data_IF_388537714155
#
_entry.id   IF_388537714155
#
_cell.length_a   1.000
_cell.length_b   1.000
_cell.length_c   1.000
_cell.angle_alpha   90.00
_cell.angle_beta   90.00
_cell.angle_gamma   90.00
#
_symmetry.space_group_name_H-M   'P 1'
#
loop_
_entity.id
_entity.type
_entity.pdbx_description
1 polymer ?
#
# COMPACT_ATOMS: atom_id res chain seq x y z
N UNK A 1 -20.11 21.93 -13.41
CA UNK A 1 -19.27 21.81 -12.88
C UNK A 1 -17.69 21.92 -13.32
N UNK A 2 -17.36 23.18 -13.41
CA UNK A 2 -16.18 23.37 -13.99
C UNK A 2 -14.75 23.23 -13.13
N UNK A 3 -13.73 22.43 -13.01
CA UNK A 3 -12.95 21.86 -12.51
C UNK A 3 -11.88 23.02 -13.05
N UNK A 4 -11.09 23.55 -12.25
CA UNK A 4 -10.06 24.56 -12.43
C UNK A 4 -8.62 23.57 -11.73
N UNK A 5 -7.78 23.47 -12.69
CA UNK A 5 -6.43 22.87 -12.34
C UNK A 5 -5.64 23.48 -11.55
N UNK A 6 -5.19 22.57 -10.55
CA UNK A 6 -4.32 23.70 -9.07
C UNK A 6 -2.91 22.35 -9.43
N UNK A 7 -1.94 23.18 -9.37
CA UNK A 7 -0.50 22.82 -9.90
C UNK A 7 0.41 23.27 -7.97
N UNK A 8 0.46 21.45 -7.96
CA UNK A 8 1.56 21.53 -6.76
C UNK A 8 2.84 21.50 -7.05
N UNK A 9 3.70 22.06 -5.76
CA UNK A 9 5.02 21.93 -5.91
C UNK A 9 5.72 21.47 -3.99
N UNK A 10 5.82 20.16 -4.77
CA UNK A 10 6.27 19.70 -2.76
C UNK A 10 7.39 20.01 -2.88
N UNK A 11 8.30 20.58 -1.36
CA UNK A 11 9.85 20.61 -1.40
C UNK A 11 10.02 19.73 -0.28
N UNK A 12 10.57 18.47 -1.32
CA UNK A 12 11.35 17.61 -0.85
C UNK A 12 12.53 17.47 0.43
N UNK A 13 12.99 18.48 0.64
CA UNK A 13 13.99 18.89 1.66
C UNK A 13 14.05 18.86 3.18
N UNK A 14 12.40 19.28 3.37
CA UNK A 14 12.21 19.21 4.40
C UNK A 14 11.56 17.34 5.32
N UNK A 15 11.53 16.64 3.96
CA UNK A 15 11.01 15.34 4.05
C UNK A 15 12.08 14.53 5.21
N UNK A 16 13.40 14.98 4.89
CA UNK A 16 14.55 13.87 5.62
C UNK A 16 14.61 14.31 7.45
N UNK A 17 14.53 15.32 7.54
CA UNK A 17 14.49 15.70 9.04
C UNK A 17 13.40 15.08 10.18
N UNK A 18 12.09 15.34 8.98
CA UNK A 18 10.94 14.91 9.76
C UNK A 18 11.29 13.12 10.82
N UNK A 19 11.96 12.58 9.76
CA UNK A 19 12.21 10.96 10.10
C UNK A 19 13.03 10.94 11.47
N UNK A 20 13.85 11.89 11.94
CA UNK A 20 14.80 11.68 13.52
C UNK A 20 14.38 11.51 14.45
N UNK A 21 12.95 11.73 14.70
CA UNK A 21 12.55 11.61 16.57
C UNK A 21 10.91 11.31 15.96
N UNK A 22 10.42 10.57 15.24
CA UNK A 22 9.39 9.73 15.17
C UNK A 22 8.38 8.94 15.83
N UNK A 23 8.94 8.23 16.72
CA UNK A 23 8.79 7.25 17.60
C UNK A 23 7.41 7.83 18.72
N UNK A 24 7.59 9.17 19.19
CA UNK A 24 6.91 9.58 19.89
C UNK A 24 5.68 10.65 18.89
N UNK A 25 5.85 10.18 17.76
CA UNK A 25 4.75 11.05 17.50
C UNK A 25 3.24 10.45 16.91
N UNK A 26 1.99 10.87 17.16
CA UNK A 26 0.81 10.08 16.75
C UNK A 26 -0.03 10.91 15.71
N UNK A 27 0.29 12.15 15.36
CA UNK A 27 -0.35 12.55 14.48
C UNK A 27 0.56 13.88 13.91
N UNK A 28 0.63 14.23 12.10
CA UNK A 28 1.25 14.70 11.33
C UNK A 28 -0.11 15.80 10.81
N UNK A 29 0.74 17.17 11.28
CA UNK A 29 -0.74 18.10 10.43
C UNK A 29 -0.47 18.25 9.12
N UNK A 30 -0.86 18.00 8.13
CA UNK A 30 -1.18 18.50 6.70
C UNK A 30 -1.24 19.87 6.11
N UNK A 31 -0.67 20.56 6.70
CA UNK A 31 -0.83 22.22 5.97
C UNK A 31 -0.64 22.23 4.39
N UNK A 32 -1.63 22.28 3.69
CA UNK A 32 -1.83 23.18 2.40
C UNK A 32 -2.45 24.90 2.09
N UNK A 33 -1.33 25.17 1.83
CA UNK A 33 -1.24 27.00 1.73
C UNK A 33 -1.07 27.04 0.24
N UNK A 34 -1.98 27.76 -0.26
CA UNK A 34 -1.87 27.95 -1.95
C UNK A 34 -2.92 29.50 -1.87
N UNK A 35 -2.89 30.10 -3.24
CA UNK A 35 -3.84 30.67 -4.13
C UNK A 35 -5.08 30.35 -5.00
N UNK A 36 -6.16 30.45 -5.08
CA UNK A 36 -6.66 30.78 -6.54
C UNK A 36 -6.78 31.72 -7.54
N UNK A 37 -6.07 32.07 -8.35
CA UNK A 37 -6.27 33.38 -9.22
C UNK A 37 -7.64 32.86 -10.60
N UNK A 38 -8.65 33.93 -10.27
CA UNK A 38 -10.45 34.18 -10.85
C UNK A 38 -9.92 35.30 -11.77
N UNK A 39 -9.83 35.02 -13.11
CA UNK A 39 -10.03 36.15 -13.73
C UNK A 39 -11.62 36.64 -13.89
N UNK A 40 -11.71 37.94 -13.35
CA UNK A 40 -12.76 38.49 -13.37
C UNK A 40 -12.87 39.62 -14.05
N UNK A 41 -13.72 40.06 -15.52
CA UNK A 41 -14.18 41.09 -16.01
C UNK A 41 -15.27 41.84 -15.37
N UNK A 42 -15.33 42.59 -14.75
CA UNK A 42 -15.91 44.18 -14.46
C UNK A 42 -15.49 45.06 -14.68
N UNK A 43 -15.64 46.14 -15.53
CA UNK A 43 -15.51 47.31 -15.97
C UNK A 43 -13.68 47.42 -16.10
N UNK A 44 -13.29 48.71 -15.45
CA UNK A 44 -12.35 49.58 -15.55
C UNK A 44 -11.25 49.02 -14.25
N UNK A 45 -12.15 47.87 -13.50
CA UNK A 45 -11.16 47.46 -12.61
C UNK A 45 -10.18 46.36 -12.82
N UNK A 46 -8.97 46.19 -12.27
CA UNK A 46 -7.87 45.04 -12.59
C UNK A 46 -8.43 43.43 -12.48
N UNK A 47 -8.26 42.97 -13.40
CA UNK A 47 -9.09 41.59 -14.08
C UNK A 47 -8.69 40.56 -13.41
N UNK A 48 -8.21 40.15 -12.14
CA UNK A 48 -7.61 39.27 -11.29
C UNK A 48 -8.20 39.63 -9.83
N UNK A 49 -8.34 38.15 -9.71
CA UNK A 49 -8.57 38.26 -7.52
C UNK A 49 -7.94 36.86 -7.41
N UNK A 50 -7.47 37.19 -6.30
CA UNK A 50 -6.65 35.93 -6.10
C UNK A 50 -7.14 35.28 -4.20
N UNK A 51 -7.38 34.33 -4.58
CA UNK A 51 -8.15 34.02 -3.41
C UNK A 51 -7.27 33.05 -2.26
N UNK A 52 -6.79 32.95 -1.58
CA UNK A 52 -6.39 32.25 -0.77
C UNK A 52 -6.57 31.20 0.05
N UNK A 53 -6.23 29.95 -0.60
CA UNK A 53 -6.70 28.45 0.40
C UNK A 53 -5.49 27.69 1.32
N UNK A 54 -6.27 27.96 2.47
CA UNK A 54 -5.58 27.25 3.33
C UNK A 54 -6.25 26.12 3.96
N UNK A 55 -5.63 24.97 3.94
CA UNK A 55 -6.22 23.40 4.71
C UNK A 55 -5.34 23.12 5.38
N UNK A 56 -5.48 22.54 6.83
CA UNK A 56 -4.79 21.51 7.30
C UNK A 56 -5.61 20.08 8.04
N UNK A 57 -4.79 19.55 7.98
CA UNK A 57 -4.97 17.73 8.49
C UNK A 57 -4.37 17.14 8.82
N UNK A 58 -5.13 16.89 9.98
CA UNK A 58 -4.46 15.90 11.12
C UNK A 58 -4.63 14.83 10.51
N UNK A 59 -3.54 13.55 10.08
CA UNK A 59 -3.59 12.33 9.69
C UNK A 59 -2.72 11.77 10.72
N UNK A 60 -3.01 10.07 11.15
CA UNK A 60 -1.99 9.40 11.94
C UNK A 60 -0.88 9.12 11.77
N UNK A 61 0.28 8.97 12.35
CA UNK A 61 1.28 9.14 12.05
C UNK A 61 1.90 7.47 12.12
N UNK A 62 1.68 6.71 10.79
CA UNK A 62 2.29 5.55 10.61
C UNK A 62 3.47 5.55 9.60
N UNK A 63 4.62 4.71 10.41
CA UNK A 63 5.91 4.11 9.91
C UNK A 63 6.42 2.62 9.77
N UNK A 64 4.93 1.54 8.74
CA UNK A 64 5.09 0.38 9.12
C UNK A 64 6.74 0.14 8.77
N UNK A 65 6.87 -1.20 9.86
CA UNK A 65 7.95 -1.87 9.79
C UNK A 65 7.30 -3.32 9.66
N UNK A 66 7.68 -4.50 8.90
CA UNK A 66 7.21 -5.47 8.37
C UNK A 66 7.95 -6.27 8.60
N UNK A 67 7.71 -7.51 9.48
CA UNK A 67 8.30 -8.88 9.62
C UNK A 67 7.63 -10.20 9.14
N UNK A 68 8.06 -11.43 8.84
CA UNK A 68 7.25 -12.56 8.55
C UNK A 68 8.24 -13.55 9.25
N UNK A 69 6.84 -13.84 10.18
CA UNK A 69 7.24 -15.07 11.22
C UNK A 69 6.45 -16.26 11.35
N UNK A 70 6.24 -17.51 11.96
CA UNK A 70 5.80 -18.57 12.05
C UNK A 70 5.43 -19.35 10.52
N UNK A 71 6.33 -19.29 9.78
CA UNK A 71 6.06 -20.26 8.54
C UNK A 71 6.16 -21.22 8.39
N UNK A 72 4.81 -21.91 7.73
CA UNK A 72 4.66 -23.09 7.64
C UNK A 72 4.62 -23.56 6.22
N UNK A 73 5.22 -24.46 5.87
CA UNK A 73 5.01 -25.09 3.96
C UNK A 73 4.32 -26.19 4.60
N UNK A 74 3.66 -26.50 3.49
CA UNK A 74 2.59 -27.42 3.00
C UNK A 74 3.19 -27.99 1.45
N UNK A 75 3.59 -28.99 1.22
CA UNK A 75 4.20 -29.52 0.23
C UNK A 75 2.66 -30.28 -0.54
N UNK A 76 2.80 -29.85 -2.10
CA UNK A 76 2.09 -30.23 -2.98
C UNK A 76 1.71 -31.97 -2.82
N UNK A 77 0.18 -33.02 -2.48
CA UNK A 77 0.09 -33.63 -3.01
C UNK A 77 0.24 -34.00 -4.52
N UNK A 78 1.17 -35.56 -4.74
CA UNK A 78 1.33 -35.84 -5.79
C UNK A 78 0.03 -36.60 -6.61
N UNK A 79 -0.82 -36.30 -5.66
CA UNK A 79 -2.50 -36.65 -6.36
C UNK A 79 -3.05 -35.44 -6.84
N UNK A 80 -2.64 -34.57 -6.47
CA UNK A 80 -2.91 -32.98 -6.92
C UNK A 80 -2.95 -32.65 -8.44
N UNK A 81 -2.36 -33.30 -9.42
CA UNK A 81 -1.96 -33.18 -10.49
C UNK A 81 -1.78 -32.14 -11.00
N UNK A 82 -2.87 -31.13 -11.65
CA UNK A 82 -2.67 -30.21 -12.33
C UNK A 82 -3.38 -28.99 -11.36
N UNK A 83 -3.47 -29.33 -10.25
CA UNK A 83 -4.19 -28.41 -9.59
C UNK A 83 -3.26 -28.18 -8.01
N UNK A 84 -1.82 -28.87 -7.98
CA UNK A 84 -0.77 -28.89 -7.76
C UNK A 84 0.05 -27.73 -7.07
N UNK A 85 -0.52 -27.04 -5.45
CA UNK A 85 -0.12 -25.60 -5.18
C UNK A 85 0.69 -26.00 -4.25
N UNK A 86 1.97 -25.39 -4.17
CA UNK A 86 2.78 -25.39 -2.88
C UNK A 86 2.03 -24.40 -1.63
N UNK A 87 2.11 -24.45 -0.67
CA UNK A 87 1.10 -23.45 0.39
C UNK A 87 2.01 -23.17 0.83
N UNK A 88 2.30 -22.27 1.84
CA UNK A 88 2.77 -21.27 2.69
C UNK A 88 2.03 -20.70 3.64
N UNK A 89 1.91 -20.87 4.54
CA UNK A 89 0.60 -20.06 5.60
C UNK A 89 1.91 -19.26 7.07
N UNK A 90 1.82 -18.32 6.84
CA UNK A 90 2.96 -17.31 8.05
C UNK A 90 2.28 -16.15 8.13
N UNK A 91 2.84 -15.34 9.57
CA UNK A 91 2.18 -14.85 10.11
C UNK A 91 2.76 -12.96 9.51
N UNK A 92 2.01 -12.53 9.11
CA UNK A 92 2.42 -10.43 8.57
C UNK A 92 3.04 -10.38 9.78
N UNK A 93 3.91 -9.66 10.37
CA UNK A 93 3.89 -8.72 12.03
C UNK A 93 4.18 -7.57 11.24
N UNK A 94 3.19 -6.22 11.56
CA UNK A 94 3.83 -5.32 10.97
C UNK A 94 3.55 -3.97 12.26
N UNK A 95 4.18 -3.49 12.88
CA UNK A 95 4.45 -2.42 13.68
C UNK A 95 4.58 -1.12 13.11
N UNK A 96 4.08 -0.35 14.09
CA UNK A 96 4.07 0.89 13.85
C UNK A 96 5.11 1.53 14.98
N UNK A 97 6.37 2.27 13.93
CA UNK A 97 7.66 2.64 14.66
C UNK A 97 7.54 4.01 15.36
N UNK A 98 5.85 4.85 14.90
CA UNK A 98 5.16 5.63 15.52
C UNK A 98 4.43 5.66 16.39
N UNK A 99 4.08 6.49 17.28
CA UNK A 99 2.89 6.18 18.33
C UNK A 99 1.20 5.75 18.24
N UNK A 100 0.80 5.88 16.97
CA UNK A 100 -0.44 6.39 16.12
C UNK A 100 -0.84 4.57 16.45
N UNK A 101 -2.06 3.94 17.10
CA UNK A 101 -2.70 3.22 16.87
C UNK A 101 -3.19 2.89 16.07
N UNK A 102 -2.95 1.48 15.30
CA UNK A 102 -3.54 1.10 13.95
C UNK A 102 -3.84 -0.23 14.34
N UNK A 103 -4.47 -0.69 13.12
CA UNK A 103 -4.56 -2.42 12.73
C UNK A 103 -4.91 -2.63 11.34
N UNK A 104 -4.09 -4.03 10.83
CA UNK A 104 -4.25 -4.30 9.48
C UNK A 104 -5.29 -5.34 9.93
N UNK A 105 -6.77 -5.33 9.33
CA UNK A 105 -7.91 -6.23 8.85
C UNK A 105 -7.67 -6.93 7.77
N UNK A 106 -6.60 -8.18 7.44
CA UNK A 106 -7.19 -8.79 6.31
C UNK A 106 -5.89 -8.27 5.32
N UNK A 107 -5.06 -9.22 4.84
CA UNK A 107 -4.56 -9.06 3.17
C UNK A 107 -4.79 -9.80 2.51
N UNK A 108 -5.51 -9.43 1.03
CA UNK A 108 -5.92 -10.35 0.49
C UNK A 108 -5.04 -9.91 -1.17
N UNK A 109 -4.26 -10.64 -1.80
CA UNK A 109 -2.77 -10.81 -2.91
C UNK A 109 -3.32 -11.28 -4.14
N UNK A 110 -3.07 -11.30 -5.03
CA UNK A 110 -2.37 -12.13 -6.03
C UNK A 110 -1.71 -11.80 -6.53
N UNK A 111 -0.30 -12.30 -7.34
CA UNK A 111 0.81 -12.08 -8.43
C UNK A 111 1.04 -12.82 -9.05
N UNK A 112 0.31 -11.87 -10.46
CA UNK A 112 1.24 -12.58 -12.01
C UNK A 112 2.21 -12.12 -12.70
N UNK A 113 3.31 -13.23 -13.11
CA UNK A 113 4.38 -13.04 -13.51
C UNK A 113 3.99 -14.00 -15.45
N UNK A 114 4.99 -12.98 -15.57
CA UNK A 114 4.78 -13.57 -17.28
C UNK A 114 3.24 -13.40 -17.77
N UNK A 115 1.84 -13.05 -17.06
CA UNK A 115 0.78 -13.13 -17.57
C UNK A 115 0.02 -14.35 -17.25
N UNK A 116 0.96 -15.57 -16.22
CA UNK A 116 0.53 -16.70 -15.40
C UNK A 116 0.49 -16.27 -14.16
N UNK A 117 -0.86 -17.08 -13.31
CA UNK A 117 -1.08 -16.47 -11.73
C UNK A 117 0.64 -17.25 -11.30
N UNK A 118 0.99 -17.02 -10.32
CA UNK A 118 2.86 -16.97 -9.49
C UNK A 118 2.01 -17.17 -8.35
N UNK A 119 2.05 -16.66 -7.79
CA UNK A 119 1.19 -16.44 -6.74
C UNK A 119 0.14 -15.87 -5.75
N UNK A 120 -0.98 -16.39 -4.80
CA UNK A 120 -1.97 -15.70 -4.22
C UNK A 120 -1.73 -15.94 -2.74
N UNK A 121 -2.93 -15.17 -1.94
CA UNK A 121 -2.63 -15.16 -0.39
C UNK A 121 -4.06 -14.50 -0.44
N UNK A 122 -4.22 -15.07 0.94
CA UNK A 122 -5.57 -14.84 1.59
C UNK A 122 -5.04 -14.76 3.55
N UNK A 123 -5.68 -13.94 3.80
CA UNK A 123 -5.47 -13.59 5.27
C UNK A 123 -6.49 -14.70 5.68
N UNK A 124 -5.86 -15.24 6.92
CA UNK A 124 -6.71 -16.61 7.45
C UNK A 124 -7.42 -15.82 8.89
N UNK A 125 -6.52 -15.09 9.48
CA UNK A 125 -6.75 -14.03 10.28
C UNK A 125 -6.11 -12.95 10.79
N UNK A 126 -6.62 -11.88 11.47
CA UNK A 126 -5.37 -10.62 12.05
C UNK A 126 -5.78 -10.87 13.43
N UNK A 127 -4.59 -10.42 14.71
CA UNK A 127 -4.73 -10.23 16.22
C UNK A 127 -3.73 -8.98 16.36
N UNK A 128 -4.20 -8.28 17.11
CA UNK A 128 -3.08 -7.64 18.09
C UNK A 128 -2.34 -7.87 19.28
N UNK A 129 -0.92 -7.52 18.80
CA UNK A 129 -0.03 -7.97 19.89
C UNK A 129 0.84 -6.71 20.02
N UNK A 130 0.59 -5.77 21.02
CA UNK A 130 1.30 -5.01 21.77
C UNK A 130 0.81 -3.65 20.74
N UNK A 131 2.05 -3.14 20.51
CA UNK A 131 1.80 -1.86 19.13
C UNK A 131 1.86 -2.66 17.34
N UNK A 132 1.68 -3.80 17.61
CA UNK A 132 1.70 -4.97 16.21
C UNK A 132 0.49 -5.26 15.82
N UNK A 133 -0.18 -5.22 15.07
CA UNK A 133 -0.69 -6.08 13.96
C UNK A 133 -0.22 -7.33 13.30
N UNK A 134 -1.04 -8.38 13.86
CA UNK A 134 -0.21 -9.57 13.23
C UNK A 134 -1.28 -9.63 12.25
N UNK A 135 -1.17 -10.44 10.96
CA UNK A 135 -2.04 -10.77 9.89
C UNK A 135 -1.53 -12.33 9.36
N UNK A 136 -2.40 -13.25 9.52
CA UNK A 136 -1.90 -14.51 9.51
C UNK A 136 -2.69 -14.62 8.09
N UNK A 137 -1.61 -15.23 6.78
CA UNK A 137 -1.99 -15.13 6.02
C UNK A 137 -1.54 -16.59 5.06
N UNK A 138 -2.29 -17.39 4.62
CA UNK A 138 -2.09 -18.53 3.52
C UNK A 138 -2.36 -18.38 2.29
N UNK A 139 -0.82 -18.61 1.76
CA UNK A 139 -0.31 -17.81 0.67
C UNK A 139 -0.39 -19.34 -0.48
N UNK A 140 -0.40 -19.55 -1.59
CA UNK A 140 -0.21 -20.59 -2.38
C UNK A 140 0.36 -20.56 -3.87
N UNK A 141 1.21 -21.22 -3.95
CA UNK A 141 2.03 -21.22 -5.32
C UNK A 141 1.70 -22.13 -5.99
N UNK A 142 0.55 -21.80 -7.37
CA UNK A 142 0.17 -22.87 -8.38
C UNK A 142 1.58 -23.18 -9.05
N UNK A 143 1.97 -24.52 -8.98
CA UNK A 143 3.27 -25.05 -9.51
C UNK A 143 3.26 -25.08 -11.17
N UNK A 144 2.73 -25.39 -11.59
CA UNK A 144 2.53 -25.50 -13.36
C UNK A 144 2.14 -23.91 -13.29
N UNK A 145 1.58 -22.93 -12.83
CA UNK A 145 1.86 -22.19 -13.36
C UNK A 145 3.17 -21.03 -13.22
N UNK A 146 3.52 -21.22 -12.04
CA UNK A 146 4.59 -20.90 -11.19
C UNK A 146 5.61 -21.52 -11.99
N UNK A 147 6.00 -22.54 -12.55
CA UNK A 147 7.16 -23.12 -13.58
C UNK A 147 7.03 -22.51 -14.90
N UNK A 148 5.81 -21.98 -15.90
CA UNK A 148 5.74 -21.62 -16.63
C UNK A 148 6.38 -20.11 -16.56
N UNK A 149 5.56 -19.49 -15.63
CA UNK A 149 6.49 -17.82 -14.90
C UNK A 149 7.90 -17.76 -14.99
N UNK A 150 8.45 -18.76 -14.69
CA UNK A 150 10.01 -18.88 -14.54
C UNK A 150 10.57 -19.25 -15.65
N UNK A 151 10.00 -20.36 -16.54
CA UNK A 151 10.75 -20.61 -17.80
C UNK A 151 10.46 -19.15 -18.52
N UNK A 152 9.63 -18.37 -18.72
CA UNK A 152 9.35 -17.20 -19.89
C UNK A 152 10.25 -16.33 -19.57
N UNK A 153 10.50 -16.16 -17.92
CA UNK A 153 11.15 -15.08 -17.38
C UNK A 153 13.10 -15.34 -17.95
N UNK A 154 13.12 -16.91 -17.42
CA UNK A 154 14.77 -17.07 -17.99
C UNK A 154 15.16 -16.98 -19.46
N UNK A 155 13.92 -17.68 -20.56
CA UNK A 155 14.11 -17.76 -21.60
C UNK A 155 14.23 -16.06 -22.43
N UNK A 156 13.19 -15.58 -21.99
CA UNK A 156 12.97 -13.60 -22.73
C UNK A 156 13.89 -12.83 -21.36
N UNK A 157 15.05 -13.40 -20.63
CA UNK A 157 15.84 -11.58 -20.29
C UNK A 157 14.84 -11.18 -19.16
N UNK A 158 13.68 -11.27 -18.55
CA UNK A 158 12.72 -10.64 -18.25
C UNK A 158 11.38 -10.79 -18.19
N UNK A 159 10.07 -10.29 -17.61
CA UNK A 159 9.03 -10.82 -17.37
C UNK A 159 8.08 -9.80 -16.98
N UNK A 160 6.67 -9.60 -17.53
CA UNK A 160 5.79 -8.45 -16.41
C UNK A 160 5.31 -9.18 -15.40
N UNK A 161 5.61 -8.33 -14.16
CA UNK A 161 4.54 -8.66 -13.01
C UNK A 161 3.34 -7.95 -12.95
N UNK A 162 2.46 -8.20 -12.08
CA UNK A 162 1.17 -7.50 -12.28
C UNK A 162 0.91 -7.85 -10.58
N UNK A 163 1.04 -7.35 -9.72
CA UNK A 163 0.29 -7.66 -8.22
C UNK A 163 -0.80 -6.70 -8.00
N UNK A 164 -1.56 -7.56 -7.27
CA UNK A 164 -3.16 -6.81 -7.39
C UNK A 164 -3.61 -7.47 -6.01
N UNK A 165 -4.17 -6.73 -5.09
CA UNK A 165 -4.66 -6.67 -3.81
C UNK A 165 -5.73 -5.93 -3.01
N UNK A 166 -5.89 -6.26 -1.79
CA UNK A 166 -6.52 -5.52 -1.27
C UNK A 166 -6.56 -5.59 0.62
N UNK A 167 -6.75 -4.34 1.07
CA UNK A 167 -5.86 -4.72 2.56
C UNK A 167 -7.29 -3.20 3.68
N UNK A 168 -7.84 -3.44 4.48
CA UNK A 168 -8.58 -2.65 5.32
C UNK A 168 -7.10 -2.52 6.25
N UNK A 169 -7.12 -1.08 6.84
CA UNK A 169 -6.08 -0.21 7.43
C UNK A 169 -7.11 0.42 8.64
N UNK A 170 -7.70 0.40 9.87
CA UNK A 170 -7.66 1.29 10.95
C UNK A 170 -6.82 1.96 11.27
N UNK A 171 -6.85 3.02 11.60
CA UNK A 171 -6.47 4.15 13.02
C UNK A 171 -7.54 4.43 14.07
N UNK A 172 -7.84 3.76 15.06
CA UNK A 172 -8.78 3.75 16.10
C UNK A 172 -8.38 5.76 16.58
N UNK A 173 -9.25 6.37 17.12
CA UNK A 173 -9.68 7.65 17.28
C UNK A 173 -9.09 8.72 16.13
N UNK A 174 -9.27 8.24 15.14
CA UNK A 174 -8.51 9.27 14.08
C UNK A 174 -9.57 9.46 13.06
N UNK A 175 -9.43 10.52 11.74
CA UNK A 175 -10.37 10.80 10.92
C UNK A 175 -10.25 9.23 9.96
N UNK A 176 -9.87 8.37 10.65
CA UNK A 176 -9.25 7.45 9.44
C UNK A 176 -9.52 6.21 10.14
N UNK A 177 -10.69 5.92 10.49
CA UNK A 177 -11.18 4.64 11.32
C UNK A 177 -11.24 3.90 10.88
N UNK A 178 -11.20 3.46 9.01
CA UNK A 178 -11.83 2.75 8.53
C UNK A 178 -10.91 2.69 6.98
N UNK A 179 -9.56 2.36 6.54
CA UNK A 179 -8.92 2.82 5.14
C UNK A 179 -9.07 1.38 4.44
N UNK A 180 -9.74 1.56 3.50
CA UNK A 180 -9.81 0.08 2.24
C UNK A 180 -8.71 0.83 1.61
N UNK A 181 -7.61 -0.28 1.24
CA UNK A 181 -6.71 -0.08 0.63
C UNK A 181 -6.61 -1.16 -0.45
N UNK A 182 -6.68 -0.63 -1.66
CA UNK A 182 -6.44 -1.60 -2.75
C UNK A 182 -5.56 -1.12 -3.86
N UNK A 183 -4.76 -2.28 -4.24
CA UNK A 183 -3.51 -1.69 -4.92
C UNK A 183 -3.22 -2.54 -6.21
N UNK A 184 -2.95 -2.47 -7.33
CA UNK A 184 -2.64 -2.18 -8.72
C UNK A 184 -1.12 -2.21 -9.46
N UNK A 185 -0.37 -2.48 -8.77
CA UNK A 185 1.04 -2.33 -9.32
C UNK A 185 1.61 -3.42 -10.14
N UNK A 186 1.78 -2.78 -11.36
CA UNK A 186 2.40 -3.80 -13.05
C UNK A 186 3.85 -3.09 -13.56
N UNK A 187 4.66 -4.03 -13.54
CA UNK A 187 6.14 -3.69 -14.00
C UNK A 187 6.83 -4.91 -14.73
N UNK A 188 8.06 -4.33 -15.07
CA UNK A 188 8.80 -5.63 -15.39
C UNK A 188 10.20 -6.13 -14.57
N UNK A 189 10.06 -7.26 -14.62
CA UNK A 189 10.99 -8.01 -13.97
C UNK A 189 12.33 -8.12 -14.88
N UNK A 190 13.62 -7.77 -14.75
CA UNK A 190 14.75 -8.23 -15.62
C UNK A 190 15.66 -8.54 -14.57
N UNK A 191 16.45 -9.73 -15.45
CA UNK A 191 17.58 -11.27 -14.40
C UNK A 191 18.48 -10.88 -15.52
#
# INVERSE_FOLDING_TARGET
STAIPVKFELQFAKLKTFFQNVSSVTDYTLGLRGSADFPIKLGSMPTKVSVPLSMEKKLPAFIPDVSLENVDFSAPSLLDGADAALSAAFDLRIENQAAADFLVNGLNYSMDLGGSSFLQGKSLQTSRDGNASVVRVDSSLPILGAGRAFLSLFKSGGSNYRIRGDSDVAFPGSDLEKTDFQFDKSGKLSW
#
